data_IF_347558760073
#
_entry.id   IF_347558760073
#
_cell.length_a   1.000
_cell.length_b   1.000
_cell.length_c   1.000
_cell.angle_alpha   90.00
_cell.angle_beta   90.00
_cell.angle_gamma   90.00
#
_symmetry.space_group_name_H-M   'P 1'
#
loop_
_entity.id
_entity.type
_entity.pdbx_description
1 polymer ?
#
# COMPACT_ATOMS: atom_id res chain seq x y z
N UNK A 1 30.39 0.17 6.96
CA UNK A 1 29.48 -1.20 6.10
C UNK A 1 28.68 -0.16 5.06
N UNK A 2 28.19 -0.95 3.45
CA UNK A 2 27.44 -0.09 2.74
C UNK A 2 25.84 0.96 3.71
N UNK A 3 25.82 1.78 2.64
CA UNK A 3 24.95 2.88 3.39
C UNK A 3 23.70 2.55 2.86
N UNK A 4 22.51 2.03 3.16
CA UNK A 4 20.97 2.64 2.64
C UNK A 4 20.01 3.69 3.12
N UNK A 5 19.53 3.94 2.24
CA UNK A 5 18.37 4.97 2.14
C UNK A 5 16.83 4.47 2.16
N UNK A 6 16.06 4.79 3.37
CA UNK A 6 14.85 3.78 3.28
C UNK A 6 13.82 5.07 3.10
N UNK A 7 12.79 4.45 2.12
CA UNK A 7 11.63 5.58 1.84
C UNK A 7 10.37 4.58 2.16
N UNK A 8 9.83 4.91 2.92
CA UNK A 8 8.40 4.69 3.44
C UNK A 8 6.83 5.48 3.01
N UNK A 9 6.13 4.81 2.38
CA UNK A 9 5.07 5.62 1.94
C UNK A 9 3.66 5.01 2.62
N UNK A 10 2.96 5.74 3.17
CA UNK A 10 1.35 5.21 3.83
C UNK A 10 0.51 6.10 3.57
N UNK A 11 0.36 5.99 2.17
CA UNK A 11 -1.15 6.34 1.66
C UNK A 11 -1.25 7.78 1.60
N UNK A 12 -0.77 8.64 2.38
CA UNK A 12 -1.06 10.30 2.90
C UNK A 12 0.33 10.69 2.39
N UNK A 13 1.76 10.67 3.18
CA UNK A 13 2.50 11.09 2.84
C UNK A 13 3.70 9.91 2.28
N UNK A 14 5.01 10.59 1.63
CA UNK A 14 5.93 9.57 1.81
C UNK A 14 7.13 10.22 2.47
N UNK A 15 7.30 9.52 3.60
CA UNK A 15 8.35 9.86 4.74
C UNK A 15 9.54 8.94 3.64
N UNK A 16 10.87 10.12 3.59
CA UNK A 16 12.45 9.67 3.32
C UNK A 16 13.12 9.95 4.98
N UNK A 17 13.30 8.66 5.50
CA UNK A 17 14.62 8.84 6.70
C UNK A 17 15.51 9.45 6.07
N UNK A 18 16.05 10.39 6.85
CA UNK A 18 16.91 11.55 6.61
C UNK A 18 18.19 10.91 6.67
N UNK A 19 18.55 9.96 7.42
CA UNK A 19 19.77 9.21 7.60
C UNK A 19 20.10 8.19 7.03
N UNK A 20 20.91 7.42 6.54
CA UNK A 20 21.51 6.31 6.01
C UNK A 20 22.05 5.84 6.87
N UNK A 21 21.00 4.02 6.95
CA UNK A 21 20.97 3.17 7.68
C UNK A 21 22.53 2.34 7.10
N UNK A 22 23.47 1.75 8.04
CA UNK A 22 24.43 0.70 7.67
C UNK A 22 24.16 -0.68 7.79
N UNK A 23 24.09 -1.60 6.89
CA UNK A 23 24.06 -2.89 6.56
C UNK A 23 24.87 -3.48 5.70
N UNK A 24 24.97 -4.71 6.29
CA UNK A 24 26.23 -6.02 5.66
C UNK A 24 26.17 -6.30 4.45
N UNK A 25 25.05 -6.08 3.62
CA UNK A 25 24.88 -6.34 2.13
C UNK A 25 23.24 -5.94 2.33
N UNK A 26 23.28 -5.99 0.54
CA UNK A 26 21.11 -5.34 -0.11
C UNK A 26 20.56 -6.54 0.53
N UNK A 27 20.78 -7.89 0.58
CA UNK A 27 19.82 -8.81 1.09
C UNK A 27 19.08 -8.39 2.79
N UNK A 28 20.55 -8.16 3.57
CA UNK A 28 19.90 -7.49 4.82
C UNK A 28 19.49 -6.05 4.86
N UNK A 29 19.48 -5.31 4.02
CA UNK A 29 19.02 -4.20 4.00
C UNK A 29 17.36 -4.20 3.22
N UNK A 30 17.30 -5.20 2.52
CA UNK A 30 15.38 -5.80 2.17
C UNK A 30 14.99 -6.44 2.87
N UNK A 31 15.55 -7.33 3.81
CA UNK A 31 14.81 -7.99 4.94
C UNK A 31 14.02 -7.18 5.85
N UNK A 32 15.22 -5.97 6.43
CA UNK A 32 14.90 -5.18 7.33
C UNK A 32 14.13 -3.98 6.86
N UNK A 33 13.92 -3.88 5.40
CA UNK A 33 12.78 -2.92 4.94
C UNK A 33 11.28 -3.93 5.02
N UNK A 34 11.38 -5.11 4.60
CA UNK A 34 10.43 -6.09 4.82
C UNK A 34 9.67 -5.45 6.13
N UNK A 35 10.70 -6.23 6.97
CA UNK A 35 10.49 -6.02 8.32
C UNK A 35 9.36 -4.44 8.83
N UNK A 36 9.64 -3.57 8.36
CA UNK A 36 9.67 -2.55 8.70
C UNK A 36 8.16 -1.96 7.56
N UNK A 37 7.34 -2.80 6.88
CA UNK A 37 6.59 -2.66 6.39
C UNK A 37 5.30 -3.61 6.90
N UNK A 38 5.87 -4.51 7.47
CA UNK A 38 5.24 -5.71 8.21
C UNK A 38 4.72 -4.83 9.76
N UNK A 39 5.76 -3.78 10.38
CA UNK A 39 5.54 -3.36 11.83
C UNK A 39 4.36 -2.02 10.95
N UNK A 40 4.70 -1.31 9.91
CA UNK A 40 3.40 -0.55 9.90
C UNK A 40 2.36 -1.02 9.59
N UNK A 41 2.17 -1.98 8.97
CA UNK A 41 0.96 -2.77 8.60
C UNK A 41 0.29 -3.14 9.91
N UNK A 42 1.05 -3.35 11.21
CA UNK A 42 0.50 -4.07 12.14
C UNK A 42 -0.05 -2.98 13.18
N UNK A 43 0.61 -1.69 12.91
CA UNK A 43 0.01 -0.68 13.10
C UNK A 43 -1.36 -0.40 13.24
N UNK A 44 -1.01 -0.08 11.21
CA UNK A 44 -2.32 0.53 10.85
C UNK A 44 -3.70 -0.19 10.52
N UNK A 45 -3.28 -1.70 10.65
CA UNK A 45 -4.60 -2.70 10.08
C UNK A 45 -5.51 -2.23 11.40
N UNK A 46 -5.65 -2.12 12.61
CA UNK A 46 -6.90 -2.50 13.48
C UNK A 46 -8.00 -1.45 13.09
N UNK A 47 -7.55 -0.23 12.75
CA UNK A 47 -8.87 0.72 12.69
C UNK A 47 -8.97 1.37 11.04
N UNK A 48 -8.37 0.01 9.89
CA UNK A 48 -8.39 0.77 8.64
C UNK A 48 -9.47 -0.36 7.99
N UNK A 49 -10.28 0.25 7.09
CA UNK A 49 -11.06 -0.64 6.46
C UNK A 49 -10.55 -1.11 4.57
N UNK A 50 -9.13 0.05 4.64
CA UNK A 50 -8.40 0.12 3.05
C UNK A 50 -6.75 0.57 3.99
N UNK A 51 -5.66 0.01 3.48
CA UNK A 51 -4.68 0.76 3.48
C UNK A 51 -3.53 0.20 2.36
N UNK A 52 -2.86 1.38 1.87
CA UNK A 52 -1.96 1.50 1.23
C UNK A 52 -0.15 1.52 1.84
N UNK A 53 0.64 0.86 1.62
CA UNK A 53 1.62 1.36 2.40
C UNK A 53 2.51 0.54 1.36
N UNK A 54 3.51 1.04 1.03
CA UNK A 54 5.12 1.00 0.41
C UNK A 54 6.61 1.23 1.47
N UNK A 55 6.94 0.30 1.15
CA UNK A 55 8.91 0.86 1.03
C UNK A 55 9.54 0.38 0.09
N UNK A 56 10.52 1.02 0.41
CA UNK A 56 11.87 0.92 -0.68
C UNK A 56 13.09 1.35 -0.19
N UNK A 57 14.29 0.91 -0.87
CA UNK A 57 15.20 1.13 -0.13
C UNK A 57 16.12 1.65 -1.44
N UNK A 58 17.45 2.53 -1.07
CA UNK A 58 17.98 2.78 -2.06
C UNK A 58 19.59 2.20 -1.71
N UNK A 59 20.44 2.08 -2.42
CA UNK A 59 21.91 1.95 -1.68
C UNK A 59 22.41 3.36 -2.45
N UNK A 60 24.02 3.41 -2.22
CA UNK A 60 25.01 4.45 -2.05
C UNK A 60 25.12 5.21 -3.01
N UNK A 61 25.12 4.07 -4.12
CA UNK A 61 24.90 4.62 -5.90
C UNK A 61 23.82 5.28 -6.01
N UNK A 62 22.62 5.47 -5.15
CA UNK A 62 21.22 5.82 -5.38
C UNK A 62 21.10 4.98 -6.10
N UNK A 63 20.53 4.00 -6.13
CA UNK A 63 20.02 2.35 -7.30
C UNK A 63 19.26 2.45 -6.20
N UNK A 64 17.70 1.67 -6.73
CA UNK A 64 16.26 1.15 -5.80
C UNK A 64 17.11 -0.08 -6.01
N UNK A 65 17.40 -0.93 -4.91
CA UNK A 65 17.76 -2.19 -4.82
C UNK A 65 16.70 -3.39 -4.30
N UNK A 66 15.44 -2.82 -3.53
CA UNK A 66 14.47 -3.37 -3.23
C UNK A 66 13.52 -2.24 -3.49
N UNK A 67 11.53 -2.63 -3.47
CA UNK A 67 10.50 -2.55 -3.61
C UNK A 67 9.64 -3.42 -2.91
N UNK A 68 8.84 -3.38 -1.90
CA UNK A 68 7.65 -3.77 -1.95
C UNK A 68 6.47 -2.82 -1.01
N UNK A 69 5.18 -3.39 -1.53
CA UNK A 69 4.05 -2.50 -1.29
C UNK A 69 2.75 -3.42 -0.43
N UNK A 70 2.42 -3.13 0.44
CA UNK A 70 0.65 -3.82 0.60
C UNK A 70 -0.36 -3.08 0.43
N UNK A 71 -1.29 -3.62 -0.20
CA UNK A 71 -2.57 -3.11 -0.35
C UNK A 71 -3.58 -4.27 0.53
N UNK A 72 -4.30 -3.07 1.30
CA UNK A 72 -5.51 -4.46 2.19
C UNK A 72 -6.57 -3.61 2.26
N UNK A 73 -7.70 -4.22 2.27
CA UNK A 73 -8.97 -3.88 1.89
C UNK A 73 -10.26 -4.85 3.02
N UNK A 74 -10.63 -4.68 3.61
CA UNK A 74 -11.88 -5.31 4.45
C UNK A 74 -13.05 -4.81 4.48
N UNK A 75 -14.02 -5.59 4.07
CA UNK A 75 -15.33 -5.21 3.83
C UNK A 75 -16.06 -6.27 4.81
N UNK A 76 -17.30 -5.19 5.63
CA UNK A 76 -18.17 -6.30 6.72
C UNK A 76 -19.20 -6.90 5.79
N UNK A 77 -19.70 -7.65 6.87
CA UNK A 77 -20.98 -8.52 6.27
C UNK A 77 -21.90 -7.18 5.81
N UNK A 78 -22.32 -6.25 6.01
CA UNK A 78 -23.19 -5.36 5.06
C UNK A 78 -22.68 -4.60 4.26
N UNK A 79 -21.26 -4.25 4.28
CA UNK A 79 -20.83 -3.78 2.74
C UNK A 79 -20.82 -4.93 1.65
N UNK A 80 -20.14 -6.13 1.85
CA UNK A 80 -20.33 -7.65 1.30
C UNK A 80 -21.78 -7.40 0.67
N UNK A 81 -22.84 -7.32 1.66
CA UNK A 81 -24.03 -7.30 1.23
C UNK A 81 -24.56 -6.39 0.28
N UNK A 82 -24.29 -4.92 1.04
CA UNK A 82 -24.74 -3.85 -0.18
C UNK A 82 -23.50 -4.08 -1.73
N UNK A 83 -22.67 -3.98 -1.66
CA UNK A 83 -21.97 -4.64 -3.11
C UNK A 83 -22.86 -5.87 -3.60
N UNK A 84 -22.94 -6.58 -3.30
CA UNK A 84 -23.62 -8.04 -3.99
C UNK A 84 -25.05 -7.34 -4.49
N UNK A 85 -25.59 -6.33 -3.93
CA UNK A 85 -26.87 -5.77 -4.57
C UNK A 85 -26.83 -5.06 -5.38
N UNK A 86 -25.73 -3.90 -5.28
CA UNK A 86 -25.68 -3.00 -6.68
C UNK A 86 -24.46 -3.82 -7.38
N UNK A 87 -24.22 -5.18 -7.52
CA UNK A 87 -23.95 -6.28 -8.76
C UNK A 87 -25.07 -6.37 -9.23
N UNK A 88 -26.42 -7.25 -8.44
CA UNK A 88 -27.63 -7.50 -9.13
C UNK A 88 -28.07 -6.33 -9.87
N UNK A 89 -28.56 -5.04 -9.52
CA UNK A 89 -29.01 -4.33 -10.15
C UNK A 89 -28.36 -3.72 -10.89
N UNK A 90 -27.24 -3.86 -11.61
CA UNK A 90 -26.61 -3.18 -12.52
C UNK A 90 -27.05 -4.02 -13.77
N UNK A 91 -26.94 -5.65 -13.34
CA UNK A 91 -27.18 -6.78 -14.25
C UNK A 91 -28.72 -6.68 -14.54
N UNK A 92 -29.62 -6.70 -13.71
CA UNK A 92 -31.19 -6.51 -13.98
C UNK A 92 -31.29 -5.31 -14.52
N UNK A 93 -31.13 -3.81 -14.18
CA UNK A 93 -31.86 -3.20 -14.91
C UNK A 93 -31.31 -2.05 -16.20
N UNK A 94 -30.16 -2.38 -16.77
CA UNK A 94 -29.05 -2.09 -17.26
C UNK A 94 -28.35 -0.34 -17.44
N UNK A 95 -27.77 0.27 -18.07
CA UNK A 95 -27.33 1.45 -18.17
C UNK A 95 -28.58 2.50 -17.72
N UNK A 96 -28.65 3.49 -17.67
CA UNK A 96 -30.27 4.83 -17.63
C UNK A 96 -29.77 5.25 -19.22
N UNK A 97 -31.07 5.27 -19.38
CA UNK A 97 -30.86 5.57 -20.39
C UNK A 97 -30.64 7.35 -20.84
N UNK A 98 -29.72 7.30 -21.70
CA UNK A 98 -29.02 8.71 -22.16
C UNK A 98 -29.75 9.74 -22.22
N UNK A 99 -30.20 10.54 -20.75
CA UNK A 99 -31.09 11.62 -21.26
C UNK A 99 -30.41 12.74 -22.50
N UNK A 100 -31.22 12.37 -23.63
CA UNK A 100 -30.83 13.17 -24.50
C UNK A 100 -31.54 14.60 -24.08
N UNK A 101 -30.99 15.44 -23.84
CA UNK A 101 -31.14 17.21 -23.84
C UNK A 101 -31.54 17.76 -25.00
N UNK A 102 -32.94 18.32 -24.93
CA UNK A 102 -33.82 19.03 -25.90
C UNK A 102 -33.20 20.67 -25.72
#
# INVERSE_FOLDING_TARGET
>A
MPKYRFKTEDGHKLAVNPDRLEFPNDRVASDEAQRALVDMAKKKLPDASRLHIRVAVENEKNEMIYQASLDFRSETREEMRANAVEFTTALINGPPPAKNGH
#
